data_IF_902110603975
#
_entry.id   IF_902110603975
#
_cell.length_a   1.000
_cell.length_b   1.000
_cell.length_c   1.000
_cell.angle_alpha   90.00
_cell.angle_beta   90.00
_cell.angle_gamma   90.00
#
_symmetry.space_group_name_H-M   'P 1'
#
loop_
_entity.id
_entity.type
_entity.pdbx_description
1 polymer ?
#
# COMPACT_ATOMS: atom_id res chain seq x y z
N UNK A 1 0.29 34.92 1.73
CA UNK A 1 -0.11 33.35 2.06
C UNK A 1 -0.85 32.48 1.53
N UNK A 2 0.31 31.33 0.77
CA UNK A 2 0.19 30.62 -0.75
C UNK A 2 -0.82 29.91 -0.72
N UNK A 3 -1.93 30.48 -0.95
CA UNK A 3 -3.10 29.33 -1.83
C UNK A 3 -2.23 28.03 -2.34
N UNK A 4 -2.19 27.22 -1.86
CA UNK A 4 -1.67 25.86 -2.90
C UNK A 4 -2.39 25.67 -3.65
N UNK A 5 -2.38 25.35 -5.38
CA UNK A 5 -3.07 25.24 -6.09
C UNK A 5 -3.88 24.02 -5.75
N UNK A 6 -5.00 23.34 -5.95
CA UNK A 6 -6.07 22.57 -5.33
C UNK A 6 -5.18 21.25 -5.83
N UNK A 7 -5.01 21.42 -7.32
CA UNK A 7 -4.30 19.80 -7.95
C UNK A 7 -2.86 19.53 -7.29
N UNK A 8 -2.33 20.48 -6.95
CA UNK A 8 -0.79 19.93 -6.42
C UNK A 8 -1.10 19.61 -4.74
N UNK A 9 -1.90 20.07 -4.22
CA UNK A 9 -2.17 19.27 -3.24
C UNK A 9 -2.68 17.97 -3.10
N UNK A 10 -3.72 17.60 -4.16
CA UNK A 10 -4.04 16.60 -4.50
C UNK A 10 -3.16 15.61 -5.03
N UNK A 11 -1.75 16.30 -5.83
CA UNK A 11 -0.90 15.24 -6.25
C UNK A 11 0.11 14.41 -5.47
N UNK A 12 0.05 15.83 -4.28
CA UNK A 12 0.94 15.63 -2.98
C UNK A 12 0.30 14.26 -2.19
N UNK A 13 -0.64 14.48 -2.07
CA UNK A 13 -1.71 13.28 -1.56
C UNK A 13 -1.60 11.76 -2.29
N UNK A 14 -1.94 11.84 -3.52
CA UNK A 14 -1.57 10.46 -4.51
C UNK A 14 0.01 9.98 -4.08
N UNK A 15 1.21 11.12 -4.31
CA UNK A 15 2.53 10.45 -4.08
C UNK A 15 2.47 9.84 -2.64
N UNK A 16 2.19 10.65 -1.16
CA UNK A 16 2.02 10.39 0.18
C UNK A 16 1.56 8.92 0.11
N UNK A 17 0.04 8.69 -0.54
CA UNK A 17 -0.28 7.00 -0.33
C UNK A 17 0.71 6.18 -1.07
N UNK A 18 1.05 6.84 -2.47
CA UNK A 18 1.86 5.81 -2.93
C UNK A 18 2.78 5.32 -2.21
N UNK A 19 3.81 6.36 -1.86
CA UNK A 19 4.58 5.97 -0.75
C UNK A 19 4.73 4.93 0.50
N UNK A 20 3.56 5.30 1.40
CA UNK A 20 3.00 4.72 2.27
C UNK A 20 2.52 2.87 2.07
N UNK A 21 1.95 3.04 1.25
CA UNK A 21 2.07 1.15 0.44
C UNK A 21 3.21 1.06 0.40
N UNK A 22 3.87 1.75 -0.31
CA UNK A 22 5.49 0.97 -0.58
C UNK A 22 6.18 0.51 0.73
N UNK A 23 6.48 1.47 1.78
CA UNK A 23 7.08 1.38 3.28
C UNK A 23 6.04 0.20 3.57
N UNK A 24 4.67 -0.10 3.75
CA UNK A 24 4.33 -1.43 4.14
C UNK A 24 4.26 -2.28 3.79
N UNK A 25 4.68 -2.77 2.37
CA UNK A 25 4.80 -3.63 1.36
C UNK A 25 6.52 -4.04 2.03
N UNK A 26 7.25 -2.96 2.33
CA UNK A 26 8.74 -3.23 2.20
C UNK A 26 8.61 -4.22 3.89
N UNK A 27 7.94 -3.53 4.87
CA UNK A 27 8.01 -4.20 6.36
C UNK A 27 7.31 -5.57 5.87
N UNK A 28 6.48 -5.91 5.20
CA UNK A 28 6.15 -7.58 5.16
C UNK A 28 7.22 -8.05 4.43
N UNK A 29 8.16 -7.45 4.00
CA UNK A 29 9.37 -8.20 2.49
C UNK A 29 10.15 -8.83 3.44
N UNK A 30 10.41 -7.54 4.52
CA UNK A 30 11.37 -7.46 5.99
C UNK A 30 11.33 -8.32 6.53
N UNK A 31 10.09 -8.43 7.01
CA UNK A 31 9.67 -9.46 7.91
C UNK A 31 9.96 -11.07 7.30
N UNK A 32 8.84 -11.27 6.47
CA UNK A 32 9.20 -12.93 5.67
C UNK A 32 10.58 -13.32 5.69
N UNK A 33 11.16 -12.07 5.38
CA UNK A 33 12.64 -13.01 4.84
C UNK A 33 13.46 -12.92 6.59
N UNK A 34 12.89 -12.67 7.37
CA UNK A 34 13.27 -13.10 8.72
C UNK A 34 12.60 -14.03 9.44
N UNK A 35 11.75 -14.70 8.86
CA UNK A 35 11.11 -16.05 9.71
C UNK A 35 11.72 -17.27 9.71
N UNK A 36 11.86 -17.80 10.48
CA UNK A 36 12.45 -19.30 10.60
C UNK A 36 11.27 -20.11 9.97
N UNK A 37 11.63 -21.46 9.61
CA UNK A 37 11.06 -22.26 8.27
C UNK A 37 10.15 -22.38 9.23
N UNK A 38 9.54 -22.34 10.19
CA UNK A 38 8.28 -23.12 11.12
C UNK A 38 8.07 -21.72 11.76
N UNK A 39 7.19 -20.75 11.87
CA UNK A 39 6.97 -20.01 12.68
C UNK A 39 6.06 -20.14 13.55
N UNK A 40 6.36 -19.29 14.77
CA UNK A 40 5.57 -19.38 16.00
C UNK A 40 3.97 -18.52 16.04
N UNK A 41 3.05 -19.24 16.76
CA UNK A 41 1.82 -18.00 16.84
C UNK A 41 2.12 -16.80 16.98
N UNK A 42 3.46 -15.92 17.57
CA UNK A 42 3.35 -14.80 17.47
C UNK A 42 3.81 -13.57 16.30
N UNK A 43 4.50 -15.09 15.60
CA UNK A 43 5.03 -14.75 13.52
C UNK A 43 3.67 -14.63 12.99
N UNK A 44 2.85 -15.44 13.55
CA UNK A 44 1.57 -15.57 12.38
C UNK A 44 0.72 -14.70 13.17
N UNK A 45 0.76 -13.70 13.95
CA UNK A 45 0.21 -12.50 14.25
C UNK A 45 0.35 -11.22 13.84
N UNK A 46 1.92 -11.49 13.83
CA UNK A 46 2.67 -10.26 13.47
C UNK A 46 2.36 -10.05 11.44
N UNK A 47 2.36 -10.89 11.30
CA UNK A 47 2.47 -11.50 9.22
C UNK A 47 0.76 -10.58 9.24
N UNK A 48 -0.40 -11.18 10.28
CA UNK A 48 -1.76 -10.63 9.69
C UNK A 48 -1.89 -9.15 10.08
N UNK A 49 -1.21 -8.58 10.92
CA UNK A 49 -1.18 -7.18 11.24
C UNK A 49 -0.51 -6.30 10.06
N UNK A 50 0.82 -7.02 10.18
CA UNK A 50 1.12 -6.33 8.64
C UNK A 50 1.07 -6.45 7.41
N UNK A 51 -0.10 -7.82 7.15
CA UNK A 51 -1.09 -7.85 5.92
C UNK A 51 -1.95 -6.92 5.77
N UNK A 52 -2.83 -6.83 7.23
CA UNK A 52 -3.97 -5.90 7.15
C UNK A 52 -3.49 -4.35 6.98
N UNK A 53 -2.31 -3.75 7.70
CA UNK A 53 -1.60 -2.35 7.58
C UNK A 53 -1.47 -2.59 5.83
N UNK A 54 -0.80 -3.34 5.30
CA UNK A 54 -0.44 -3.52 3.57
C UNK A 54 -2.27 -2.93 2.83
N UNK A 55 -3.08 -3.82 3.61
CA UNK A 55 -4.05 -3.76 2.73
C UNK A 55 -4.89 -2.72 2.92
N UNK A 56 -4.67 -1.99 3.96
CA UNK A 56 -5.39 -0.98 4.21
C UNK A 56 -4.64 0.14 3.31
N UNK A 57 -3.09 0.51 3.46
CA UNK A 57 -2.10 1.04 2.55
C UNK A 57 -2.81 1.31 0.93
N UNK A 58 -2.63 -0.12 0.59
CA UNK A 58 -3.31 -0.56 -0.89
C UNK A 58 -4.69 0.37 -1.36
N UNK A 59 -5.48 0.17 -0.18
CA UNK A 59 -6.59 0.84 -0.49
C UNK A 59 -6.75 2.60 -0.29
N UNK A 60 -5.93 2.52 0.47
CA UNK A 60 -5.93 4.47 0.76
C UNK A 60 -4.85 5.05 -0.85
N UNK A 61 -4.25 4.28 -1.30
CA UNK A 61 -3.86 4.77 -2.36
C UNK A 61 -4.90 4.45 -3.58
N UNK A 62 -5.49 3.37 -3.71
CA UNK A 62 -6.43 2.93 -4.49
C UNK A 62 -7.87 4.29 -4.53
N UNK A 63 -7.99 4.59 -3.48
CA UNK A 63 -8.75 5.53 -3.59
C UNK A 63 -8.38 6.97 -3.48
N UNK A 64 -7.38 6.96 -3.54
CA UNK A 64 -6.51 8.31 -3.61
C UNK A 64 -6.49 8.88 -5.38
N UNK A 65 -5.95 7.31 -5.93
CA UNK A 65 -6.17 7.53 -7.55
C UNK A 65 -7.27 7.34 -8.51
N UNK A 66 -8.24 7.01 -7.11
CA UNK A 66 -9.70 6.77 -7.84
C UNK A 66 -10.08 8.74 -8.51
N UNK A 67 -9.42 9.72 -7.26
CA UNK A 67 -9.88 10.71 -7.09
C UNK A 67 -9.24 11.68 -7.76
N UNK A 68 -8.32 11.02 -8.71
CA UNK A 68 -7.60 12.31 -9.76
C UNK A 68 -8.34 11.04 -11.08
N UNK A 69 -9.01 10.34 -10.93
CA UNK A 69 -9.51 9.43 -12.47
C UNK A 69 -8.67 8.77 -12.83
N UNK A 70 -7.49 8.13 -12.31
CA UNK A 70 -6.54 7.34 -12.54
C UNK A 70 -7.06 5.97 -11.94
N UNK A 71 -7.26 5.13 -13.06
CA UNK A 71 -7.07 3.82 -12.22
C UNK A 71 -5.55 3.38 -12.49
N UNK A 72 -5.32 2.57 -10.88
CA UNK A 72 -4.36 1.78 -10.98
C UNK A 72 -4.67 0.82 -11.20
N UNK A 73 -3.96 -0.10 -12.31
CA UNK A 73 -4.48 -1.63 -13.02
C UNK A 73 -3.56 -2.60 -11.72
N UNK A 74 -4.63 -3.50 -11.56
CA UNK A 74 -4.06 -4.78 -10.51
C UNK A 74 -3.25 -5.67 -11.47
N UNK A 75 -2.64 -6.50 -11.33
CA UNK A 75 -1.24 -7.16 -12.15
C UNK A 75 -2.38 -8.66 -12.29
N UNK A 76 -3.42 -8.86 -11.49
CA UNK A 76 -4.61 -9.94 -11.97
C UNK A 76 -5.50 -10.05 -13.26
N UNK A 77 -5.36 -8.85 -13.50
CA UNK A 77 -6.44 -8.19 -14.73
C UNK A 77 -5.70 -8.63 -15.98
N UNK A 78 -4.40 -9.04 -15.98
CA UNK A 78 -3.89 -9.81 -16.96
C UNK A 78 -3.51 -11.06 -17.35
N UNK A 79 -4.05 -11.76 -16.52
CA UNK A 79 -4.41 -13.13 -16.69
C UNK A 79 -5.50 -13.55 -17.42
N UNK A 80 -5.73 -13.49 -19.19
CA UNK A 80 -6.41 -13.32 -19.67
C UNK A 80 -7.27 -15.16 -19.94
N UNK A 81 -8.41 -14.95 -19.62
CA UNK A 81 -9.52 -16.09 -20.09
C UNK A 81 -9.63 -15.86 -21.74
#
# INVERSE_FOLDING_TARGET
>A
MTDLDPAAADRETLLRAAAAHTAAAQDVEAFLRRLPEVPDASAITEYANLLTREQRQRADREAAADAFGLTIGSLESDQGT
#
